data_IF_380241365947
#
_entry.id   IF_380241365947
#
_cell.length_a   1.000
_cell.length_b   1.000
_cell.length_c   1.000
_cell.angle_alpha   90.00
_cell.angle_beta   90.00
_cell.angle_gamma   90.00
#
_symmetry.space_group_name_H-M   'P 1'
#
loop_
_entity.id
_entity.type
_entity.pdbx_description
1 polymer ?
#
# COMPACT_ATOMS: atom_id res chain seq x y z
N UNK A 1 15.69 -37.16 42.69
CA UNK A 1 16.07 -36.48 41.55
C UNK A 1 14.48 -35.45 40.88
N UNK A 2 13.73 -34.84 42.00
CA UNK A 2 12.74 -33.63 41.15
C UNK A 2 13.13 -32.65 41.33
N UNK A 3 14.64 -31.79 41.57
CA UNK A 3 14.77 -30.73 41.23
C UNK A 3 15.47 -30.40 39.59
N UNK A 4 15.99 -31.46 39.14
CA UNK A 4 16.22 -31.31 37.97
C UNK A 4 15.59 -31.11 36.53
N UNK A 5 14.03 -31.28 37.34
CA UNK A 5 12.97 -30.98 36.51
C UNK A 5 12.96 -29.26 36.39
N UNK A 6 12.65 -28.95 37.69
CA UNK A 6 12.71 -27.40 37.38
C UNK A 6 13.62 -26.77 36.92
N UNK A 7 14.60 -27.08 36.84
CA UNK A 7 15.65 -26.17 35.99
C UNK A 7 16.08 -26.08 34.39
N UNK A 8 15.20 -27.28 33.70
CA UNK A 8 15.05 -27.35 32.35
C UNK A 8 13.77 -26.85 32.57
N UNK A 9 12.87 -26.61 33.04
CA UNK A 9 11.77 -25.94 32.67
C UNK A 9 12.25 -24.67 32.67
N UNK A 10 12.34 -24.21 33.62
CA UNK A 10 13.30 -22.63 33.38
C UNK A 10 13.96 -22.47 32.26
N UNK A 11 14.84 -23.00 32.22
CA UNK A 11 16.14 -22.95 30.72
C UNK A 11 15.21 -23.14 29.58
N UNK A 12 14.08 -23.93 29.03
CA UNK A 12 13.11 -24.26 28.48
C UNK A 12 12.67 -22.65 28.16
N UNK A 13 11.71 -22.35 29.24
CA UNK A 13 11.14 -20.84 28.97
C UNK A 13 11.77 -20.10 29.06
N UNK A 14 13.03 -19.78 29.47
CA UNK A 14 13.76 -18.32 28.92
C UNK A 14 14.37 -18.52 27.51
N UNK A 15 14.74 -19.98 26.99
CA UNK A 15 14.75 -19.92 25.63
C UNK A 15 14.08 -19.40 24.48
N UNK A 16 12.87 -19.85 25.09
CA UNK A 16 11.20 -19.80 24.54
C UNK A 16 11.22 -17.87 23.94
N UNK A 17 11.37 -17.37 25.47
CA UNK A 17 11.22 -16.17 25.45
C UNK A 17 12.15 -14.91 24.87
N UNK A 18 13.47 -15.42 24.88
CA UNK A 18 14.66 -15.16 23.91
C UNK A 18 14.07 -15.11 22.78
N UNK A 19 14.13 -16.35 21.99
CA UNK A 19 13.36 -16.58 20.44
C UNK A 19 12.09 -15.44 20.13
N UNK A 20 11.48 -15.15 21.55
CA UNK A 20 9.84 -14.47 20.67
C UNK A 20 10.64 -12.63 20.36
N UNK A 21 11.81 -12.60 21.75
CA UNK A 21 12.22 -10.97 21.57
C UNK A 21 13.02 -11.40 20.42
N UNK A 22 13.78 -12.37 20.15
CA UNK A 22 14.60 -12.27 18.78
C UNK A 22 14.26 -12.19 17.26
N UNK A 23 12.72 -12.05 17.53
CA UNK A 23 11.82 -11.94 16.21
C UNK A 23 11.46 -10.44 15.97
N UNK A 24 11.76 -9.69 14.67
CA UNK A 24 11.87 -9.37 13.98
C UNK A 24 10.13 -8.32 14.40
N UNK A 25 10.10 -7.24 14.67
CA UNK A 25 8.96 -6.71 15.18
C UNK A 25 8.59 -6.33 13.28
N UNK A 26 7.17 -6.31 12.83
CA UNK A 26 6.62 -5.77 11.68
C UNK A 26 6.83 -4.42 11.71
N UNK A 27 6.54 -3.73 10.77
CA UNK A 27 6.67 -2.43 10.88
C UNK A 27 5.28 -2.08 10.58
N UNK A 28 4.71 -1.10 12.44
CA UNK A 28 3.27 -0.55 12.36
C UNK A 28 2.73 0.32 11.30
N UNK A 29 2.37 1.12 10.20
CA UNK A 29 2.08 1.50 9.16
C UNK A 29 1.14 2.46 10.01
N UNK A 30 1.80 3.38 11.00
CA UNK A 30 0.89 4.25 11.73
C UNK A 30 0.98 5.74 11.23
N UNK A 31 0.69 6.26 10.22
CA UNK A 31 0.38 7.06 9.08
C UNK A 31 -0.62 7.01 8.22
N UNK A 32 -1.08 8.22 8.21
CA UNK A 32 -2.37 8.92 7.42
C UNK A 32 -1.84 8.96 5.98
N UNK A 33 -2.30 8.06 5.04
CA UNK A 33 -2.07 7.92 3.46
C UNK A 33 -3.60 8.09 3.00
N UNK A 34 -3.56 8.27 1.80
CA UNK A 34 -5.16 8.39 1.03
C UNK A 34 -4.84 7.24 0.54
N UNK A 35 -6.21 6.32 1.07
CA UNK A 35 -6.58 5.19 0.43
C UNK A 35 -7.24 4.56 -0.79
N UNK A 36 -7.72 6.03 -0.96
CA UNK A 36 -8.87 5.92 -2.48
C UNK A 36 -9.93 7.50 -2.26
N UNK A 37 -9.96 7.81 -3.72
CA UNK A 37 -10.90 8.62 -3.81
C UNK A 37 -12.27 8.55 -4.55
N UNK A 38 -12.95 9.46 -4.72
CA UNK A 38 -14.17 9.59 -6.10
C UNK A 38 -14.49 10.79 -6.64
N UNK A 39 -13.82 10.97 -7.75
CA UNK A 39 -13.49 10.22 -8.33
C UNK A 39 -12.16 9.35 -8.28
N UNK A 40 -11.73 8.31 -8.71
CA UNK A 40 -10.44 7.77 -8.35
C UNK A 40 -9.37 8.34 -9.12
N UNK A 41 -7.93 8.28 -9.15
CA UNK A 41 -7.14 9.21 -9.86
C UNK A 41 -6.77 8.56 -11.21
N UNK A 42 -6.50 9.15 -12.03
CA UNK A 42 -6.58 9.14 -13.47
C UNK A 42 -7.98 8.83 -14.08
N UNK A 43 -9.15 8.92 -13.34
CA UNK A 43 -10.29 8.61 -13.83
C UNK A 43 -10.73 9.20 -15.07
N UNK A 44 -11.75 8.69 -15.77
CA UNK A 44 -12.87 9.20 -16.64
C UNK A 44 -13.73 9.18 -16.38
N UNK A 45 -14.91 10.43 -16.17
CA UNK A 45 -16.08 10.06 -15.79
C UNK A 45 -17.13 11.24 -16.46
N UNK A 46 -18.55 11.05 -16.76
CA UNK A 46 -19.44 11.58 -17.37
C UNK A 46 -19.88 12.80 -16.51
N UNK A 47 -19.76 13.27 -15.12
CA UNK A 47 -19.97 14.32 -14.48
C UNK A 47 -19.52 13.87 -12.94
N UNK A 48 -19.21 15.36 -12.51
CA UNK A 48 -18.82 15.37 -10.94
C UNK A 48 -19.52 16.32 -9.94
N UNK A 49 -20.24 16.10 -8.98
CA UNK A 49 -20.98 17.27 -7.58
C UNK A 49 -20.27 17.35 -6.61
N UNK A 50 -19.04 16.11 -6.38
CA UNK A 50 -18.19 16.55 -5.73
C UNK A 50 -16.98 15.50 -5.55
N UNK A 51 -15.92 15.96 -5.13
CA UNK A 51 -14.88 15.06 -4.95
C UNK A 51 -14.71 14.75 -3.49
N UNK A 52 -14.31 13.49 -3.49
CA UNK A 52 -14.38 12.74 -1.99
C UNK A 52 -12.87 11.66 -2.06
N UNK A 53 -11.90 12.14 -0.65
CA UNK A 53 -11.39 11.52 -0.46
C UNK A 53 -10.90 10.81 1.21
N UNK A 54 -10.84 9.51 0.94
CA UNK A 54 -11.09 8.60 1.75
C UNK A 54 -9.21 8.43 2.43
N UNK A 55 -9.27 8.24 3.36
CA UNK A 55 -7.90 7.77 4.04
C UNK A 55 -8.01 6.92 4.79
N UNK A 56 -6.48 6.06 5.51
CA UNK A 56 -6.74 4.76 5.79
C UNK A 56 -6.93 5.17 7.52
N UNK A 57 -6.80 6.11 8.23
CA UNK A 57 -6.91 6.73 9.32
C UNK A 57 -7.52 8.13 9.61
N UNK A 58 -8.72 8.44 10.52
CA UNK A 58 -9.15 9.66 10.77
C UNK A 58 -8.24 10.92 10.55
N UNK A 59 -9.31 11.79 9.96
CA UNK A 59 -8.37 13.11 9.26
C UNK A 59 -9.41 14.13 10.65
N UNK A 60 -8.71 15.14 11.23
CA UNK A 60 -9.51 15.98 12.43
C UNK A 60 -9.54 17.33 11.50
N UNK A 61 -9.15 17.62 10.43
CA UNK A 61 -9.19 19.24 9.67
C UNK A 61 -8.56 18.98 7.77
N UNK A 62 -9.07 19.45 6.88
CA UNK A 62 -8.31 19.75 5.67
C UNK A 62 -8.71 20.79 4.64
N UNK A 63 -7.87 20.81 3.49
CA UNK A 63 -8.53 21.64 2.55
C UNK A 63 -8.04 20.91 1.33
N UNK A 64 -8.73 21.44 0.54
CA UNK A 64 -9.16 20.09 -0.75
C UNK A 64 -9.32 21.52 -2.57
N UNK A 65 -8.24 21.52 -2.90
CA UNK A 65 -8.10 22.21 -3.90
C UNK A 65 -8.59 21.60 -5.52
N UNK A 66 -9.43 21.55 -6.07
CA UNK A 66 -10.15 21.40 -7.31
C UNK A 66 -9.89 22.50 -8.37
N UNK A 67 -9.27 22.58 -8.90
CA UNK A 67 -8.53 22.96 -10.21
C UNK A 67 -8.49 22.44 -12.04
N UNK A 68 -9.00 23.20 -12.67
CA UNK A 68 -9.36 22.81 -14.36
C UNK A 68 -7.55 22.79 -15.06
N UNK A 69 -7.44 22.36 -16.06
CA UNK A 69 -6.40 22.61 -16.92
C UNK A 69 -5.65 24.51 -17.02
N UNK A 70 -6.58 25.01 -17.04
CA UNK A 70 -6.37 26.69 -16.82
C UNK A 70 -5.96 27.15 -15.47
N UNK A 71 -5.06 26.13 -14.51
CA UNK A 71 -5.32 26.69 -13.14
C UNK A 71 -6.47 27.64 -12.49
N UNK A 72 -7.93 27.53 -12.96
CA UNK A 72 -9.12 27.74 -12.48
C UNK A 72 -9.41 27.15 -11.34
N UNK A 73 -9.35 27.65 -9.68
CA UNK A 73 -10.36 26.94 -9.12
C UNK A 73 -11.86 26.94 -9.51
N UNK A 74 -12.41 25.56 -9.36
CA UNK A 74 -13.61 24.46 -9.94
C UNK A 74 -14.67 24.30 -8.29
N UNK A 75 -14.26 24.67 -7.62
CA UNK A 75 -14.44 24.23 -5.84
C UNK A 75 -15.63 25.33 -5.18
N UNK A 76 -16.58 24.82 -4.58
CA UNK A 76 -17.13 25.68 -4.12
C UNK A 76 -17.12 25.08 -2.34
N UNK A 77 -18.39 25.87 -1.97
CA UNK A 77 -18.82 25.63 -0.06
C UNK A 77 -17.41 25.71 0.64
N UNK A 78 -17.32 24.97 1.98
CA UNK A 78 -16.15 24.79 3.02
C UNK A 78 -15.65 23.28 2.31
N UNK A 79 -14.34 22.41 2.72
CA UNK A 79 -14.11 21.46 2.99
C UNK A 79 -15.29 20.41 3.60
N UNK A 80 -15.75 19.35 3.80
CA UNK A 80 -16.70 18.31 4.79
C UNK A 80 -15.43 17.78 5.22
N UNK A 81 -14.82 16.88 6.67
CA UNK A 81 -14.47 16.21 6.99
C UNK A 81 -15.42 15.29 8.21
N UNK A 82 -15.00 13.63 7.77
CA UNK A 82 -15.90 12.60 8.38
C UNK A 82 -15.16 11.24 8.64
N UNK A 83 -14.72 11.14 9.82
CA UNK A 83 -14.16 10.07 10.28
C UNK A 83 -13.05 10.01 9.26
N UNK A 84 -12.88 9.11 8.27
CA UNK A 84 -11.52 8.91 7.19
C UNK A 84 -11.84 9.58 5.74
N UNK A 85 -12.49 10.15 5.79
CA UNK A 85 -13.40 11.08 4.46
C UNK A 85 -13.56 12.48 4.80
N UNK A 86 -12.66 12.91 3.62
CA UNK A 86 -12.50 14.44 2.94
C UNK A 86 -13.16 14.98 2.03
N UNK A 87 -14.24 15.83 2.25
CA UNK A 87 -15.10 16.13 0.60
C UNK A 87 -15.34 17.58 0.32
N UNK A 88 -15.31 17.67 -0.87
CA UNK A 88 -15.04 19.11 -1.20
C UNK A 88 -15.88 19.02 -2.71
N UNK A 89 -17.49 19.74 -2.49
CA UNK A 89 -17.69 20.32 -3.90
C UNK A 89 -17.62 20.65 -4.94
N UNK A 90 -18.15 20.66 -6.49
CA UNK A 90 -17.12 21.52 -7.65
C UNK A 90 -18.71 22.70 -7.65
N UNK A 91 -18.07 23.05 -8.72
CA UNK A 91 -18.74 24.78 -8.99
C UNK A 91 -19.64 24.25 -10.30
N UNK A 92 -21.10 23.94 -9.74
CA UNK A 92 -21.98 23.24 -11.06
C UNK A 92 -21.81 22.31 -11.64
N UNK A 93 -22.35 22.47 -13.33
CA UNK A 93 -21.57 21.34 -14.12
C UNK A 93 -20.50 21.51 -14.62
N UNK A 94 -19.43 20.57 -14.61
CA UNK A 94 -17.83 20.99 -14.83
C UNK A 94 -17.84 20.86 -16.39
N UNK A 95 -17.35 21.51 -17.08
CA UNK A 95 -16.89 21.26 -18.55
C UNK A 95 -16.06 20.08 -18.83
N UNK A 96 -16.18 19.01 -20.07
CA UNK A 96 -15.23 18.50 -20.18
C UNK A 96 -13.85 18.96 -20.40
N UNK A 97 -13.07 18.27 -20.03
CA UNK A 97 -11.52 18.36 -19.54
C UNK A 97 -11.01 17.86 -18.77
N UNK A 98 -9.60 17.93 -18.58
CA UNK A 98 -8.63 17.47 -17.49
C UNK A 98 -8.99 18.48 -16.13
N UNK A 99 -8.86 17.49 -15.07
CA UNK A 99 -8.93 18.21 -13.40
C UNK A 99 -7.55 17.68 -12.80
N UNK A 100 -7.30 18.71 -12.10
CA UNK A 100 -6.27 18.35 -10.76
C UNK A 100 -6.57 18.45 -9.41
N UNK A 101 -6.93 17.73 -8.46
CA UNK A 101 -6.82 17.95 -7.10
C UNK A 101 -6.17 17.67 -6.15
N UNK A 102 -5.39 19.12 -5.75
CA UNK A 102 -4.30 19.00 -4.49
C UNK A 102 -5.01 19.28 -2.77
N UNK A 103 -4.64 18.67 -2.64
CA UNK A 103 -5.36 18.49 -1.22
C UNK A 103 -3.88 18.54 0.52
N UNK A 104 -4.53 18.85 1.01
CA UNK A 104 -3.79 18.81 2.77
C UNK A 104 -4.25 18.67 4.03
N UNK A 105 -4.47 17.42 4.64
CA UNK A 105 -5.03 17.29 5.57
C UNK A 105 -4.03 17.27 7.04
N UNK A 106 -4.94 17.71 8.42
CA UNK A 106 -4.31 16.98 9.07
C UNK A 106 -4.77 15.66 9.73
N UNK A 107 -3.86 14.51 10.33
CA UNK A 107 -4.47 13.26 10.74
C UNK A 107 -4.86 13.45 11.97
N UNK A 108 -5.18 12.28 12.43
CA UNK A 108 -5.68 11.96 13.96
C UNK A 108 -4.40 11.88 14.80
N UNK A 109 -3.50 11.61 14.29
CA UNK A 109 -1.99 11.83 15.01
C UNK A 109 -1.52 13.37 15.12
N UNK A 110 -1.63 14.32 14.51
CA UNK A 110 -1.56 15.44 13.99
C UNK A 110 -0.41 16.10 13.19
N UNK A 111 -0.22 14.92 11.76
CA UNK A 111 0.91 15.53 11.04
C UNK A 111 0.03 15.59 9.51
N UNK A 112 0.54 16.16 9.51
CA UNK A 112 0.18 17.16 7.57
C UNK A 112 0.76 15.79 6.84
N UNK A 113 -0.59 15.25 5.97
CA UNK A 113 -0.45 14.68 4.55
C UNK A 113 -0.86 15.71 3.38
N UNK A 114 -0.14 15.67 2.38
CA UNK A 114 -0.34 16.54 1.56
C UNK A 114 -0.38 15.60 0.28
N UNK A 115 -1.15 15.58 -1.12
CA UNK A 115 -0.88 15.28 -2.10
C UNK A 115 -1.82 15.54 -3.34
N UNK A 116 -1.77 14.78 -4.57
CA UNK A 116 -2.35 15.40 -5.67
C UNK A 116 -2.96 14.19 -6.68
N UNK A 117 -4.26 14.20 -7.00
CA UNK A 117 -4.75 13.20 -8.04
C UNK A 117 -5.42 14.14 -8.86
N UNK A 118 -5.87 13.39 -10.13
CA UNK A 118 -6.51 13.57 -11.50
C UNK A 118 -7.27 13.10 -11.94
N UNK A 119 -8.16 13.93 -12.46
CA UNK A 119 -9.49 13.11 -13.07
C UNK A 119 -9.72 13.98 -14.17
N UNK A 120 -10.95 13.04 -15.51
CA UNK A 120 -10.80 13.71 -16.72
C UNK A 120 -12.82 13.77 -16.46
N UNK A 121 -13.17 14.56 -16.58
CA UNK A 121 -14.73 14.72 -17.29
C UNK A 121 -15.21 14.73 -18.77
N UNK A 122 -15.68 13.37 -19.43
CA UNK A 122 -15.97 13.40 -20.27
C UNK A 122 -17.23 14.31 -20.81
N UNK A 123 -18.10 14.92 -20.23
CA UNK A 123 -19.19 15.57 -20.54
C UNK A 123 -20.42 14.22 -21.48
N UNK A 124 -19.94 13.05 -21.48
CA UNK A 124 -21.39 12.45 -22.03
C UNK A 124 -22.36 12.26 -21.09
N UNK A 125 -23.39 11.88 -22.12
CA UNK A 125 -24.72 11.99 -21.27
C UNK A 125 -24.61 9.96 -21.28
N UNK A 126 -25.16 9.86 -20.03
CA UNK A 126 -24.75 8.38 -18.90
C UNK A 126 -25.27 7.46 -19.59
N UNK A 127 -24.07 6.60 -20.44
CA UNK A 127 -24.61 6.18 -22.11
C UNK A 127 -24.43 4.60 -20.88
N UNK A 128 -26.01 4.19 -20.30
CA UNK A 128 -26.35 2.60 -19.99
C UNK A 128 -25.75 1.63 -20.47
N UNK A 129 -24.76 0.79 -19.80
CA UNK A 129 -23.83 -0.37 -20.70
C UNK A 129 -24.49 -0.90 -21.65
N UNK A 130 -24.40 -1.07 -23.31
CA UNK A 130 -25.44 -1.35 -24.10
C UNK A 130 -24.90 -3.01 -23.75
N UNK A 131 -25.90 -3.83 -23.04
CA UNK A 131 -25.22 -5.46 -23.05
C UNK A 131 -26.16 -5.96 -24.29
N UNK A 132 -25.06 -6.03 -25.17
CA UNK A 132 -25.55 -7.36 -26.27
C UNK A 132 -24.06 -8.22 -26.27
N UNK A 133 -24.06 -9.20 -25.53
CA UNK A 133 -24.88 -10.19 -26.15
C UNK A 133 -23.63 -11.18 -26.25
N UNK A 134 -23.79 -12.64 -25.76
CA UNK A 134 -22.16 -13.36 -26.44
C UNK A 134 -23.14 -14.11 -27.67
N UNK A 135 -22.27 -14.25 -28.58
CA UNK A 135 -22.28 -14.73 -29.90
C UNK A 135 -21.36 -16.08 -29.96
N UNK A 136 -22.23 -17.15 -30.25
CA UNK A 136 -21.63 -18.93 -29.96
C UNK A 136 -21.15 -19.09 -31.22
N UNK A 137 -20.06 -19.84 -32.00
CA UNK A 137 -19.45 -19.98 -32.67
C UNK A 137 -18.63 -21.28 -32.49
N UNK A 138 -18.69 -22.70 -32.21
CA UNK A 138 -18.14 -23.83 -31.58
C UNK A 138 -17.52 -24.20 -33.28
N UNK A 139 -16.61 -24.40 -33.12
CA UNK A 139 -15.99 -25.44 -33.90
C UNK A 139 -14.95 -26.38 -33.64
N UNK A 140 -14.94 -27.36 -34.49
CA UNK A 140 -13.77 -28.98 -33.50
C UNK A 140 -12.67 -29.47 -34.07
N UNK A 141 -11.57 -29.71 -33.79
CA UNK A 141 -10.36 -29.68 -34.42
C UNK A 141 -10.29 -30.83 -34.88
N UNK A 142 -8.94 -30.93 -35.58
CA UNK A 142 -8.02 -32.24 -36.15
C UNK A 142 -6.17 -32.43 -36.68
N UNK A 143 -5.94 -33.36 -36.55
CA UNK A 143 -4.29 -33.18 -35.63
C UNK A 143 -3.12 -33.31 -36.70
N UNK A 144 -2.18 -33.49 -35.70
CA UNK A 144 -0.84 -34.84 -35.65
C UNK A 144 -0.05 -34.19 -36.74
N UNK A 145 1.50 -34.23 -37.01
CA UNK A 145 2.43 -34.92 -35.93
C UNK A 145 3.31 -34.87 -35.15
N UNK A 146 4.08 -35.11 -34.67
CA UNK A 146 5.25 -35.38 -33.73
C UNK A 146 6.94 -36.12 -34.88
N UNK A 147 7.59 -35.73 -34.39
CA UNK A 147 8.32 -35.80 -33.28
C UNK A 147 9.64 -34.33 -33.62
N UNK A 148 10.77 -34.46 -33.43
CA UNK A 148 11.66 -35.17 -32.28
C UNK A 148 13.06 -34.10 -31.46
N UNK A 149 13.80 -34.83 -30.52
CA UNK A 149 14.97 -34.38 -30.09
C UNK A 149 14.91 -33.54 -28.99
N UNK A 150 15.42 -33.88 -27.22
CA UNK A 150 16.53 -34.61 -27.03
C UNK A 150 17.64 -33.62 -26.44
N UNK A 151 17.78 -33.59 -25.34
CA UNK A 151 18.62 -33.27 -24.49
C UNK A 151 19.36 -31.62 -24.18
N UNK A 152 19.72 -31.09 -23.07
CA UNK A 152 20.14 -29.93 -22.44
C UNK A 152 19.79 -29.17 -21.29
N UNK A 153 21.00 -29.92 -20.35
CA UNK A 153 20.75 -29.69 -18.96
C UNK A 153 21.10 -28.24 -18.46
N UNK A 154 20.62 -27.74 -17.60
CA UNK A 154 20.77 -26.27 -16.53
C UNK A 154 20.22 -25.56 -15.61
N UNK A 155 21.05 -26.00 -15.05
CA UNK A 155 21.17 -25.72 -13.27
C UNK A 155 19.84 -24.82 -12.80
N UNK A 156 18.82 -25.70 -11.74
CA UNK A 156 18.30 -24.77 -10.66
C UNK A 156 18.97 -23.53 -9.73
N UNK A 157 19.04 -22.85 -9.74
CA UNK A 157 19.45 -22.07 -9.08
C UNK A 157 18.85 -21.92 -7.42
N UNK A 158 19.70 -22.54 -6.66
CA UNK A 158 19.73 -22.63 -5.23
C UNK A 158 19.71 -21.78 -4.75
N UNK A 159 18.50 -21.34 -3.83
CA UNK A 159 18.99 -20.38 -2.69
C UNK A 159 20.55 -19.94 -1.79
N UNK A 160 20.67 -18.93 -0.74
CA UNK A 160 21.19 -18.83 0.36
C UNK A 160 22.40 -17.77 -0.04
N UNK A 161 22.52 -16.91 0.07
CA UNK A 161 23.74 -16.21 0.98
C UNK A 161 24.07 -14.53 1.36
N UNK A 162 24.68 -14.08 2.52
CA UNK A 162 24.57 -14.65 4.02
C UNK A 162 24.38 -13.43 4.85
N UNK A 163 23.99 -13.25 5.84
CA UNK A 163 24.01 -12.24 7.07
C UNK A 163 24.71 -12.28 8.37
N UNK A 164 26.13 -11.83 7.79
CA UNK A 164 26.83 -11.86 9.05
C UNK A 164 27.89 -10.78 9.58
N UNK A 165 27.15 -9.88 10.33
CA UNK A 165 27.55 -8.51 10.61
C UNK A 165 27.44 -8.22 12.42
N UNK A 166 27.23 -8.94 13.20
CA UNK A 166 26.63 -8.93 14.57
C UNK A 166 27.79 -9.42 15.36
N UNK A 167 28.43 -10.71 15.28
CA UNK A 167 29.34 -11.39 16.30
C UNK A 167 30.46 -10.83 16.46
N UNK A 168 31.09 -9.74 16.05
CA UNK A 168 32.36 -8.96 15.96
C UNK A 168 32.65 -8.81 17.56
N UNK A 169 31.66 -7.51 18.16
CA UNK A 169 32.01 -7.01 18.61
C UNK A 169 32.00 -7.10 20.40
N UNK A 170 31.19 -7.94 20.85
CA UNK A 170 31.01 -8.84 22.12
C UNK A 170 31.90 -9.82 22.31
N UNK A 171 32.88 -10.29 21.33
CA UNK A 171 34.09 -11.29 21.55
C UNK A 171 35.40 -10.70 21.87
N UNK A 172 35.26 -9.19 21.43
CA UNK A 172 36.67 -8.17 21.90
C UNK A 172 36.51 -7.91 23.23
N UNK A 173 35.59 -7.29 23.99
CA UNK A 173 34.86 -6.70 24.97
C UNK A 173 35.42 -7.84 25.96
N UNK A 174 35.38 -9.25 25.76
CA UNK A 174 35.49 -10.07 26.67
C UNK A 174 36.56 -10.40 27.10
N UNK A 175 37.61 -10.63 26.19
CA UNK A 175 39.16 -10.84 25.90
C UNK A 175 39.91 -9.57 26.77
N UNK A 176 39.58 -8.44 26.28
CA UNK A 176 40.48 -7.19 27.03
C UNK A 176 40.27 -7.69 28.56
N UNK A 177 39.08 -7.88 29.30
CA UNK A 177 38.48 -8.09 30.92
C UNK A 177 39.49 -9.21 31.39
N UNK A 178 40.17 -10.00 30.82
CA UNK A 178 40.63 -11.18 31.38
C UNK A 178 42.20 -10.70 30.98
N UNK A 179 43.19 -9.84 30.75
CA UNK A 179 44.53 -9.35 30.54
C UNK A 179 44.89 -8.34 31.94
N UNK A 180 44.18 -8.13 32.81
CA UNK A 180 44.32 -7.10 33.99
C UNK A 180 44.65 -7.98 35.22
N UNK A 181 44.38 -9.06 35.52
CA UNK A 181 43.93 -9.93 36.73
C UNK A 181 45.02 -10.95 36.95
N UNK A 182 45.94 -10.93 35.78
CA UNK A 182 46.86 -12.15 36.57
C UNK A 182 48.36 -10.71 36.02
#
# INVERSE_FOLDING_TARGET
MRFFALTRAAGAFAALAALTLAAPAAPASAHTALSGSSPADGAKVDSVAEVVLTFNEEVRSGQVVIQNAAEKPVHKGKVTVSGTDVTRKVRDALPAGKYTVGYRVISADGHPVTGTLTFTVTGAAPTAPSGVTADTRTATPSPTSTPDGTEGGGTRWLMVGVGLAAGAGIGLLYSMRRRKNA
#
